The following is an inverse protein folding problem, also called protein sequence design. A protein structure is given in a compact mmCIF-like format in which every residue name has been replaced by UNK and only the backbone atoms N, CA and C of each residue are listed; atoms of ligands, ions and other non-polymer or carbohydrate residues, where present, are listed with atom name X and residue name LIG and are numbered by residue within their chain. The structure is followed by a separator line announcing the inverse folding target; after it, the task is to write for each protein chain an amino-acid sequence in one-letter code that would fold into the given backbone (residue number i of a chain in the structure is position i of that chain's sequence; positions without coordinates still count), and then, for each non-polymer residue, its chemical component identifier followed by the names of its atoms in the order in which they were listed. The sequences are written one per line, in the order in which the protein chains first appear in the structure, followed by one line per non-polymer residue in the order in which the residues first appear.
data_IF_581014947509
#
_entry.id   IF_581014947509
#
_cell.length_a   1.000
_cell.length_b   1.000
_cell.length_c   1.000
_cell.angle_alpha   90.00
_cell.angle_beta   90.00
_cell.angle_gamma   90.00
#
_symmetry.space_group_name_H-M   'P 1'
#
loop_
_entity.id
_entity.type
_entity.pdbx_description
1 polymer ?
#
# COMPACT_ATOMS: atom_id res chain seq x y z
N UNK A 1 -0.71 -0.10 -55.45
CA UNK A 1 -1.91 1.13 -55.21
C UNK A 1 -3.11 0.95 -55.23
N UNK A 2 -3.63 1.20 -53.86
CA UNK A 2 -4.95 1.54 -53.11
C UNK A 2 -5.90 2.52 -53.12
N UNK A 3 -6.50 2.55 -53.89
CA UNK A 3 -7.68 4.03 -54.48
C UNK A 3 -8.65 4.32 -52.88
N UNK A 4 -8.39 5.41 -52.59
CA UNK A 4 -9.26 5.97 -51.70
C UNK A 4 -10.59 6.29 -51.73
N UNK A 5 -11.73 5.93 -51.99
CA UNK A 5 -13.38 6.79 -51.97
C UNK A 5 -13.62 7.73 -50.49
N UNK A 6 -13.83 8.64 -51.06
CA UNK A 6 -14.11 9.29 -49.70
C UNK A 6 -15.72 9.68 -50.02
N UNK A 7 -16.85 8.93 -49.28
CA UNK A 7 -18.47 9.70 -49.42
C UNK A 7 -18.87 9.95 -48.25
N UNK A 8 -19.05 11.10 -48.49
CA UNK A 8 -20.41 11.58 -47.74
C UNK A 8 -20.02 12.70 -46.41
N UNK A 9 -20.26 13.93 -46.46
CA UNK A 9 -20.58 14.34 -45.34
C UNK A 9 -22.20 14.81 -44.77
N UNK A 10 -22.81 13.80 -43.89
CA UNK A 10 -24.00 14.27 -43.41
C UNK A 10 -24.15 13.63 -41.88
N UNK A 11 -24.49 14.43 -40.80
CA UNK A 11 -24.88 14.81 -39.38
C UNK A 11 -24.21 14.00 -38.44
N UNK A 12 -22.96 14.27 -37.60
CA UNK A 12 -22.82 14.39 -36.23
C UNK A 12 -23.26 12.68 -35.36
N UNK A 13 -22.81 11.48 -35.70
CA UNK A 13 -22.52 10.75 -35.09
C UNK A 13 -20.56 10.68 -34.91
N UNK A 14 -20.74 10.76 -33.51
CA UNK A 14 -19.19 10.44 -33.26
C UNK A 14 -18.73 8.70 -33.41
N UNK A 15 -18.18 8.83 -34.61
CA UNK A 15 -17.27 7.81 -35.26
C UNK A 15 -16.10 8.25 -35.06
N UNK A 16 -15.18 8.62 -34.23
CA UNK A 16 -13.60 8.94 -34.18
C UNK A 16 -13.44 8.00 -33.35
N UNK A 17 -12.44 6.87 -34.11
CA UNK A 17 -11.02 6.54 -33.35
C UNK A 17 -11.81 4.59 -33.18
N UNK A 18 -12.06 3.83 -33.78
CA UNK A 18 -11.81 2.28 -33.50
C UNK A 18 -10.26 2.14 -34.42
N UNK A 19 -9.99 2.80 -35.72
CA UNK A 19 -8.75 2.16 -36.27
C UNK A 19 -7.71 2.13 -36.17
N UNK A 20 -7.26 2.66 -35.12
CA UNK A 20 -5.85 2.65 -34.53
C UNK A 20 -5.30 1.32 -33.35
N UNK A 21 -6.54 0.33 -32.99
CA UNK A 21 -6.79 -0.47 -32.13
C UNK A 21 -5.82 -1.77 -32.50
N UNK A 22 -5.42 -1.89 -34.03
CA UNK A 22 -4.96 -3.07 -34.41
C UNK A 22 -3.49 -3.73 -34.39
N UNK A 23 -2.93 -2.83 -32.99
CA UNK A 23 -1.41 -3.85 -32.46
C UNK A 23 -1.94 -3.97 -31.14
N UNK A 24 -2.36 -4.49 -30.51
CA UNK A 24 -2.52 -5.23 -28.92
C UNK A 24 -2.98 -6.60 -29.00
N UNK A 25 -2.00 -7.39 -29.06
CA UNK A 25 -1.46 -8.34 -28.44
C UNK A 25 -3.04 -9.57 -27.34
N UNK A 26 -3.57 -8.80 -26.63
CA UNK A 26 -4.17 -9.48 -25.70
C UNK A 26 -6.05 -9.10 -25.88
N UNK A 27 -6.95 -9.88 -25.65
CA UNK A 27 -8.63 -9.60 -25.35
C UNK A 27 -8.54 -8.86 -24.67
N UNK A 28 -7.78 -9.17 -23.41
CA UNK A 28 -8.10 -8.71 -21.81
C UNK A 28 -8.25 -7.11 -22.14
N UNK A 29 -6.85 -6.40 -22.70
CA UNK A 29 -6.63 -5.44 -22.82
C UNK A 29 -7.60 -3.96 -23.46
N UNK A 30 -8.32 -5.07 -24.26
CA UNK A 30 -9.15 -4.00 -24.83
C UNK A 30 -10.84 -3.57 -24.31
N UNK A 31 -10.94 -4.61 -23.54
CA UNK A 31 -12.42 -4.63 -22.77
C UNK A 31 -11.73 -3.83 -21.82
N UNK A 32 -10.93 -3.72 -20.62
CA UNK A 32 -10.54 -2.66 -19.93
C UNK A 32 -10.20 -1.64 -20.49
N UNK A 33 -9.81 -1.29 -21.47
CA UNK A 33 -9.49 0.10 -22.00
C UNK A 33 -10.90 0.87 -22.59
N UNK A 34 -11.90 0.14 -23.31
CA UNK A 34 -13.05 0.75 -23.80
C UNK A 34 -13.99 0.96 -22.23
N UNK A 35 -13.88 0.39 -20.97
CA UNK A 35 -14.24 0.41 -20.01
C UNK A 35 -13.91 1.74 -19.32
N UNK A 36 -12.40 2.11 -19.70
CA UNK A 36 -11.64 3.73 -19.68
C UNK A 36 -11.98 4.64 -20.21
N UNK A 37 -12.44 4.40 -21.27
CA UNK A 37 -12.75 5.58 -22.34
C UNK A 37 -14.39 5.81 -21.87
N UNK A 38 -15.22 4.92 -21.88
CA UNK A 38 -16.31 4.91 -21.44
C UNK A 38 -16.94 6.00 -20.22
N UNK A 39 -15.47 5.07 -19.11
CA UNK A 39 -15.58 5.90 -17.77
C UNK A 39 -15.56 7.19 -17.78
N UNK A 40 -14.45 8.10 -19.14
CA UNK A 40 -13.64 9.00 -18.93
C UNK A 40 -14.94 10.42 -19.90
N UNK A 41 -15.75 9.62 -20.81
CA UNK A 41 -16.75 10.10 -21.67
C UNK A 41 -18.06 10.76 -20.22
N UNK A 42 -18.59 9.67 -19.79
CA UNK A 42 -19.08 9.90 -18.52
C UNK A 42 -18.66 11.43 -17.34
N UNK A 43 -17.21 11.57 -17.17
CA UNK A 43 -16.82 12.53 -16.27
C UNK A 43 -16.76 13.93 -17.33
N UNK A 44 -16.56 14.40 -18.65
CA UNK A 44 -16.89 15.34 -19.16
C UNK A 44 -18.26 15.75 -19.49
N UNK A 45 -19.25 15.10 -18.76
CA UNK A 45 -20.88 15.82 -19.45
C UNK A 45 -21.25 16.40 -18.04
N UNK A 46 -20.85 16.46 -16.91
CA UNK A 46 -21.25 16.50 -15.70
C UNK A 46 -20.78 17.76 -14.99
N UNK A 47 -20.09 18.75 -15.71
CA UNK A 47 -19.55 19.80 -14.49
C UNK A 47 -20.75 20.19 -14.06
N UNK A 48 -20.62 19.72 -12.60
CA UNK A 48 -21.38 20.41 -11.88
C UNK A 48 -21.61 21.86 -11.76
N UNK A 49 -22.41 22.55 -11.99
CA UNK A 49 -22.06 24.40 -11.99
C UNK A 49 -21.82 24.33 -10.29
N UNK A 50 -20.65 25.12 -10.18
CA UNK A 50 -20.70 25.27 -8.52
C UNK A 50 -21.64 26.16 -8.00
N UNK A 51 -21.91 26.24 -7.46
CA UNK A 51 -22.88 28.12 -6.48
C UNK A 51 -21.76 28.56 -6.54
N UNK A 52 -22.64 30.32 -6.95
CA UNK A 52 -21.88 31.28 -7.03
C UNK A 52 -21.37 31.69 -5.87
N UNK A 53 -21.32 31.20 -4.43
CA UNK A 53 -21.10 30.97 -3.11
C UNK A 53 -20.33 30.18 -3.25
N UNK A 54 -19.71 29.27 -3.80
CA UNK A 54 -18.65 28.24 -3.58
C UNK A 54 -17.26 28.72 -3.49
N UNK A 55 -16.65 29.27 -2.30
CA UNK A 55 -15.05 29.75 -2.43
C UNK A 55 -14.31 28.73 -2.23
N UNK A 56 -13.42 29.24 -3.80
CA UNK A 56 -12.13 27.94 -4.18
C UNK A 56 -11.06 28.01 -3.35
N UNK A 57 -11.91 26.56 -2.25
CA UNK A 57 -10.47 26.66 -0.97
C UNK A 57 -9.74 25.44 -1.98
N UNK A 58 -9.35 25.28 -3.22
CA UNK A 58 -8.40 24.41 -3.55
C UNK A 58 -6.88 25.41 -4.08
N UNK A 59 -6.04 24.35 -4.09
CA UNK A 59 -4.43 25.00 -3.89
C UNK A 59 -4.14 25.97 -3.28
N UNK A 60 -3.51 26.93 -3.36
CA UNK A 60 -2.74 28.31 -2.49
C UNK A 60 -3.71 28.93 -1.62
N UNK A 61 -4.98 29.04 -2.22
CA UNK A 61 -6.25 29.42 -1.54
C UNK A 61 -6.97 28.43 -0.37
N UNK A 62 -6.49 27.03 -0.34
CA UNK A 62 -6.99 26.64 1.11
C UNK A 62 -6.59 26.92 2.24
N UNK A 63 -7.18 27.23 3.91
CA UNK A 63 -6.76 27.62 4.76
C UNK A 63 -5.64 26.97 5.49
N UNK A 64 -5.17 25.43 5.06
CA UNK A 64 -4.00 24.69 5.36
C UNK A 64 -3.50 24.18 4.41
N UNK A 65 -2.96 25.59 3.47
CA UNK A 65 -2.20 25.44 2.19
C UNK A 65 -0.97 25.61 2.57
N UNK A 66 0.12 25.34 3.03
CA UNK A 66 1.35 25.09 3.13
C UNK A 66 2.41 24.08 2.99
N UNK A 67 3.73 24.78 2.58
CA UNK A 67 4.47 24.47 1.39
C UNK A 67 4.17 23.61 0.18
N UNK A 68 3.14 23.89 -0.44
CA UNK A 68 2.76 23.66 -2.00
C UNK A 68 2.12 22.28 -1.46
N UNK A 69 0.85 22.13 -0.52
CA UNK A 69 0.52 20.98 0.29
C UNK A 69 -0.82 21.85 0.81
N UNK A 70 -2.05 21.03 0.66
CA UNK A 70 -3.15 21.54 1.50
C UNK A 70 -3.51 20.03 2.53
N UNK A 71 -3.21 20.52 3.33
CA UNK A 71 -3.44 19.13 4.80
C UNK A 71 -4.30 19.46 5.35
N UNK A 72 -5.42 18.61 5.26
CA UNK A 72 -6.26 18.06 6.17
C UNK A 72 -6.09 17.68 8.09
N UNK A 73 -6.24 18.50 8.29
CA UNK A 73 -6.58 18.24 10.36
C UNK A 73 -7.06 17.10 10.69
N UNK A 74 -6.07 16.04 10.90
CA UNK A 74 -7.32 15.27 11.88
C UNK A 74 -6.57 14.46 13.58
N UNK A 75 -7.48 13.85 14.59
CA UNK A 75 -6.77 12.99 14.95
C UNK A 75 -6.66 11.97 14.98
N UNK A 76 -6.17 10.91 15.98
CA UNK A 76 -5.48 9.80 15.83
C UNK A 76 -6.53 9.34 16.10
N UNK A 77 -7.14 7.90 15.98
CA UNK A 77 -8.19 7.00 16.12
C UNK A 77 -7.71 5.76 17.54
N UNK A 78 -6.81 6.03 17.85
CA UNK A 78 -5.98 5.26 18.77
C UNK A 78 -6.77 5.96 20.63
N UNK A 79 -7.29 5.05 21.19
CA UNK A 79 -7.72 5.28 22.23
C UNK A 79 -6.93 5.76 23.31
N UNK A 80 -7.15 6.92 23.64
CA UNK A 80 -6.06 7.66 24.43
C UNK A 80 -4.90 8.54 23.84
N UNK A 81 -4.79 8.54 22.76
CA UNK A 81 -3.98 9.96 21.93
C UNK A 81 -4.76 10.52 21.01
N UNK A 82 -4.30 11.32 21.58
CA UNK A 82 -4.95 12.79 21.29
C UNK A 82 -4.19 13.77 20.09
N UNK A 83 -2.88 13.01 19.69
CA UNK A 83 -2.11 13.53 18.81
C UNK A 83 -2.56 14.10 17.39
N UNK A 84 -2.49 15.12 17.28
CA UNK A 84 -2.93 15.71 15.99
C UNK A 84 -2.16 15.66 14.42
N UNK A 85 -2.42 14.99 13.62
CA UNK A 85 -1.72 14.57 12.55
C UNK A 85 -2.58 15.00 11.24
N UNK A 86 -1.13 15.74 10.11
CA UNK A 86 -1.47 16.14 9.01
C UNK A 86 -0.92 15.77 7.94
N UNK A 87 -1.77 14.83 7.60
CA UNK A 87 -1.93 14.32 6.54
C UNK A 87 -1.92 14.95 4.88
N UNK A 88 -1.29 14.49 3.61
CA UNK A 88 -1.63 14.92 2.66
C UNK A 88 -3.37 13.61 2.25
N UNK A 89 -4.12 13.67 1.88
CA UNK A 89 -5.78 13.18 1.40
C UNK A 89 -5.00 11.64 0.65
N UNK A 90 -4.33 11.47 0.36
CA UNK A 90 -3.69 10.00 -0.36
C UNK A 90 -3.32 9.27 0.73
N UNK A 91 -2.80 9.52 2.08
CA UNK A 91 -2.00 8.48 2.98
C UNK A 91 -2.83 8.72 3.68
N UNK A 92 -4.18 8.59 3.75
CA UNK A 92 -5.12 8.43 5.05
C UNK A 92 -5.51 7.26 5.51
N UNK A 93 -4.96 6.17 5.21
CA UNK A 93 -5.38 4.94 4.97
C UNK A 93 -5.44 4.53 6.94
N UNK A 94 -4.66 4.90 7.46
CA UNK A 94 -4.41 4.12 9.03
C UNK A 94 -5.23 4.93 10.04
N UNK A 95 -5.41 5.84 9.87
CA UNK A 95 -5.79 6.81 10.82
C UNK A 95 -5.97 7.25 12.16
N UNK A 96 -4.17 6.75 12.23
CA UNK A 96 -3.51 6.52 13.39
C UNK A 96 -2.18 7.78 12.96
N UNK A 97 -1.42 8.10 14.34
CA UNK A 97 -0.14 8.65 14.39
C UNK A 97 0.87 7.92 14.02
N UNK A 98 2.00 8.30 14.31
CA UNK A 98 3.12 7.51 13.59
C UNK A 98 4.06 6.33 14.81
N UNK A 99 3.91 7.29 16.34
CA UNK A 99 3.66 6.82 17.06
C UNK A 99 3.24 5.38 17.58
N UNK A 100 1.75 5.49 17.31
CA UNK A 100 0.67 4.80 17.67
C UNK A 100 0.60 3.50 16.22
N UNK A 101 1.23 3.74 15.08
CA UNK A 101 0.97 2.91 14.23
C UNK A 101 2.08 1.89 14.30
N UNK A 102 3.45 2.26 15.51
CA UNK A 102 4.66 1.21 15.95
C UNK A 102 4.18 0.51 17.61
N UNK A 103 3.31 0.45 17.58
CA UNK A 103 3.05 -0.55 18.73
C UNK A 103 2.15 -1.64 18.99
N UNK A 104 2.57 -2.44 19.57
CA UNK A 104 1.81 -3.79 19.53
C UNK A 104 1.41 -4.01 18.58
N UNK A 105 0.15 -5.03 18.35
CA UNK A 105 -0.54 -5.27 17.22
C UNK A 105 -1.06 -4.25 15.76
N UNK A 106 -0.83 -2.69 16.39
CA UNK A 106 -0.67 -2.26 15.23
C UNK A 106 0.35 -1.82 14.52
N UNK A 107 1.28 -2.10 14.93
CA UNK A 107 2.96 -2.50 14.25
C UNK A 107 3.24 -3.07 12.70
N UNK A 108 3.70 -2.98 11.61
CA UNK A 108 3.78 -3.21 10.60
C UNK A 108 5.10 -4.60 11.21
N UNK A 109 5.76 -4.40 12.04
CA UNK A 109 6.48 -5.84 12.35
C UNK A 109 5.72 -6.76 12.94
N UNK A 110 4.68 -6.61 13.90
CA UNK A 110 3.76 -7.18 15.06
C UNK A 110 3.74 -8.99 14.26
N UNK A 111 4.33 -9.97 15.45
CA UNK A 111 4.07 -11.04 14.86
C UNK A 111 5.29 -11.51 14.28
N UNK A 112 5.72 -10.62 13.56
CA UNK A 112 6.85 -10.73 12.34
C UNK A 112 8.12 -11.19 12.36
N UNK A 113 9.02 -12.25 12.08
CA UNK A 113 10.33 -11.94 12.62
C UNK A 113 11.72 -11.09 11.94
N UNK A 114 11.83 -10.53 12.98
CA UNK A 114 13.15 -9.61 12.90
C UNK A 114 13.70 -9.91 11.79
N UNK A 115 14.08 -8.89 11.00
CA UNK A 115 14.76 -8.87 9.73
C UNK A 115 16.84 -9.49 9.95
N UNK A 116 17.13 -10.59 9.11
CA UNK A 116 18.14 -10.88 9.63
C UNK A 116 19.33 -10.04 8.99
N UNK A 117 20.66 -9.76 9.73
CA UNK A 117 21.66 -9.37 9.42
C UNK A 117 22.33 -10.40 8.29
N UNK A 118 23.51 -9.68 8.32
CA UNK A 118 24.65 -10.34 7.32
C UNK A 118 25.05 -12.01 8.07
N UNK A 119 24.55 -12.44 8.51
CA UNK A 119 24.97 -13.87 9.67
C UNK A 119 24.80 -14.76 8.36
N UNK A 120 26.03 -16.37 8.93
CA UNK A 120 26.17 -17.23 8.02
C UNK A 120 24.96 -18.19 7.79
N UNK A 121 24.74 -19.52 7.10
CA UNK A 121 23.43 -20.24 6.61
C UNK A 121 24.35 -21.28 7.36
N UNK A 122 23.12 -21.80 8.00
CA UNK A 122 22.97 -23.37 8.51
C UNK A 122 22.13 -24.25 8.26
N UNK A 123 22.23 -25.49 6.90
CA UNK A 123 21.34 -26.23 6.47
C UNK A 123 20.18 -25.45 5.95
N UNK A 124 20.46 -24.66 5.18
CA UNK A 124 19.50 -24.24 4.47
C UNK A 124 19.15 -22.82 5.10
N UNK A 125 18.98 -22.64 6.40
CA UNK A 125 18.31 -21.46 7.40
C UNK A 125 19.83 -20.52 7.59
N UNK A 126 18.82 -19.12 6.99
CA UNK A 126 19.77 -17.95 7.81
C UNK A 126 19.03 -18.10 9.68
N UNK A 127 20.55 -17.94 10.06
CA UNK A 127 20.58 -17.59 12.04
C UNK A 127 21.20 -16.40 11.62
N UNK A 128 20.86 -15.72 12.51
CA UNK A 128 20.77 -14.22 13.18
C UNK A 128 22.20 -14.22 13.83
N UNK A 129 22.93 -15.26 14.43
CA UNK A 129 24.25 -14.97 15.18
C UNK A 129 25.13 -16.13 14.63
N UNK A 130 26.14 -15.90 15.01
CA UNK A 130 27.27 -16.89 14.88
C UNK A 130 27.16 -18.21 15.99
N UNK A 131 26.39 -17.57 17.06
CA UNK A 131 26.19 -18.49 18.64
C UNK A 131 25.10 -19.23 17.98
N UNK A 132 23.89 -18.78 17.32
CA UNK A 132 22.65 -19.50 16.92
C UNK A 132 23.20 -21.11 16.48
N UNK A 133 24.41 -20.57 15.29
CA UNK A 133 24.96 -21.51 14.16
C UNK A 133 25.36 -22.67 15.24
N UNK A 134 26.39 -22.57 16.31
CA UNK A 134 27.04 -23.24 16.91
C UNK A 134 25.87 -23.77 17.74
N UNK A 135 24.85 -23.63 17.99
CA UNK A 135 23.96 -23.91 18.82
C UNK A 135 23.08 -24.86 18.27
N UNK A 136 22.44 -24.86 17.26
CA UNK A 136 22.18 -25.58 16.43
C UNK A 136 23.35 -26.75 15.87
N UNK A 137 24.46 -26.78 15.31
CA UNK A 137 25.27 -27.35 15.52
C UNK A 137 24.99 -28.77 16.49
N UNK A 138 25.33 -27.94 17.96
CA UNK A 138 25.42 -29.07 19.46
C UNK A 138 23.85 -29.50 18.91
N UNK A 139 22.67 -28.99 19.36
CA UNK A 139 21.59 -29.85 19.33
C UNK A 139 21.43 -30.87 18.21
N UNK A 140 22.01 -30.57 16.98
CA UNK A 140 22.41 -31.92 15.92
C UNK A 140 23.47 -32.96 16.34
N UNK A 141 24.38 -32.46 17.06
CA UNK A 141 25.34 -33.25 17.93
C UNK A 141 25.05 -34.18 18.93
N UNK A 142 23.36 -33.60 19.29
CA UNK A 142 23.18 -34.16 20.67
C UNK A 142 21.84 -35.24 20.04
N UNK A 143 20.99 -35.10 18.17
CA UNK A 143 20.25 -35.76 17.78
C UNK A 143 18.35 -35.12 18.84
N UNK A 144 18.89 -33.57 19.08
CA UNK A 144 17.63 -33.50 19.44
C UNK A 144 17.20 -32.20 18.06
N UNK A 145 15.67 -32.84 17.89
CA UNK A 145 15.00 -32.08 17.56
C UNK A 145 14.96 -31.10 17.02
N UNK A 146 14.61 -30.04 16.63
CA UNK A 146 14.39 -28.31 16.85
C UNK A 146 14.10 -27.49 15.52
N UNK A 147 13.22 -26.63 15.54
CA UNK A 147 12.82 -25.78 14.30
C UNK A 147 13.49 -24.37 14.58
N UNK A 148 13.88 -23.65 13.66
CA UNK A 148 14.01 -21.90 13.83
C UNK A 148 12.93 -21.08 13.65
N UNK A 149 12.96 -20.56 15.00
CA UNK A 149 12.20 -19.32 15.19
C UNK A 149 10.36 -19.76 14.65
N UNK A 150 10.04 -20.89 14.73
CA UNK A 150 9.10 -21.70 14.20
C UNK A 150 7.75 -20.91 14.89
N UNK A 151 7.54 -20.55 15.48
CA UNK A 151 6.27 -20.22 16.76
C UNK A 151 6.79 -18.90 17.39
N UNK A 152 5.63 -17.81 17.42
CA UNK A 152 5.87 -16.63 18.21
C UNK A 152 4.97 -16.88 19.37
N UNK A 153 5.05 -16.38 20.66
CA UNK A 153 4.47 -16.00 22.12
C UNK A 153 3.65 -14.48 21.88
N UNK A 154 2.65 -14.70 22.33
CA UNK A 154 1.82 -13.45 22.56
C UNK A 154 2.44 -12.86 24.36
N UNK A 155 2.82 -12.28 24.56
CA UNK A 155 3.40 -11.67 26.34
C UNK A 155 2.84 -10.19 26.16
N UNK A 156 2.17 -10.36 27.78
CA UNK A 156 1.91 -8.55 28.21
C UNK A 156 2.81 -8.21 29.12
N UNK A 157 3.77 -7.77 29.09
CA UNK A 157 4.76 -6.54 29.71
C UNK A 157 4.62 -5.39 30.07
N UNK A 158 4.29 -5.07 31.72
CA UNK A 158 3.85 -4.26 32.06
C UNK A 158 2.46 -3.19 31.49
N UNK A 159 1.46 -3.90 31.31
CA UNK A 159 0.03 -4.02 30.55
C UNK A 159 -0.02 -3.60 29.00
N UNK A 160 1.38 -3.88 28.27
CA UNK A 160 1.74 -3.39 26.94
C UNK A 160 1.58 -4.70 26.73
N UNK A 161 0.66 -4.98 25.00
CA UNK A 161 0.68 -6.55 24.13
C UNK A 161 2.20 -6.36 23.56
N UNK A 162 3.13 -7.52 23.89
CA UNK A 162 4.14 -7.55 22.74
C UNK A 162 4.01 -9.16 22.39
N UNK A 163 5.54 -9.19 21.28
CA UNK A 163 5.45 -10.96 20.85
C UNK A 163 7.26 -11.15 21.28
N UNK A 164 7.18 -12.58 21.92
CA UNK A 164 8.16 -12.69 22.10
C UNK A 164 8.66 -14.17 20.73
N UNK A 165 10.00 -14.11 20.10
CA UNK A 165 10.24 -15.73 19.54
C UNK A 165 11.59 -16.31 19.62
N UNK A 166 11.36 -17.15 20.11
CA UNK A 166 12.53 -17.82 20.85
C UNK A 166 13.56 -18.23 19.47
N UNK A 167 14.50 -18.60 19.73
CA UNK A 167 15.27 -18.93 18.40
C UNK A 167 14.90 -19.89 18.38
N UNK A 168 15.07 -21.24 19.09
CA UNK A 168 14.94 -22.38 19.12
C UNK A 168 13.63 -23.46 19.38
N UNK A 169 12.82 -23.88 18.88
CA UNK A 169 12.09 -24.70 19.10
C UNK A 169 12.24 -25.79 19.35
N UNK A 170 12.34 -26.95 20.51
CA UNK A 170 12.72 -27.99 20.48
C UNK A 170 11.31 -29.22 20.69
#
# INVERSE_FOLDING_TARGET
MKSIILLGTEARGVVILVHQLKGFKTPNNYKNRVRFLKANIRTYGTKKKMSKNHVDVSGKNNPNWKNGISKKKYYCKETNCNNEIYYATSRFRQGRCKSCSKKGKLSYNYGKPPKHGLNGVYKGIYMRSSWEIKYAKYLDSKGIKWSYEAKFFELIINKKETTYTPDFYL
#
